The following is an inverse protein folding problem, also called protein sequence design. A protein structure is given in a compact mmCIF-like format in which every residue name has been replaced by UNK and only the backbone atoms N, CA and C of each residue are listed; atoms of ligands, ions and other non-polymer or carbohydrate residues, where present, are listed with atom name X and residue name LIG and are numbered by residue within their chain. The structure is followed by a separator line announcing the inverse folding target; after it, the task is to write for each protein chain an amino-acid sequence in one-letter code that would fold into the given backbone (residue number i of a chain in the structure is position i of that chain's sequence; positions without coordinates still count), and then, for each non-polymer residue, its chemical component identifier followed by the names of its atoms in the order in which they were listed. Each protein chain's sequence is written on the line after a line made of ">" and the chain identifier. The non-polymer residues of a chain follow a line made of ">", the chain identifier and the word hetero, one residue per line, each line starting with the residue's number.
data_IF_792993983556
#
_entry.id   IF_792993983556
#
_cell.length_a   1.000
_cell.length_b   1.000
_cell.length_c   1.000
_cell.angle_alpha   90.00
_cell.angle_beta   90.00
_cell.angle_gamma   90.00
#
_symmetry.space_group_name_H-M   'P 1'
#
loop_
_entity.id
_entity.type
_entity.pdbx_description
1 polymer ?
#
# COMPACT_ATOMS: atom_id res chain seq x y z
N UNK A 1 19.91 13.05 28.08
CA UNK A 1 20.08 13.18 26.37
C UNK A 1 21.15 14.57 26.26
N UNK A 2 22.55 14.06 26.55
CA UNK A 2 23.58 14.44 26.01
C UNK A 2 24.46 14.15 25.33
N UNK A 3 24.97 14.76 23.95
CA UNK A 3 25.71 14.46 23.13
C UNK A 3 25.66 13.44 22.00
N UNK A 4 25.35 13.82 20.81
CA UNK A 4 25.88 13.22 19.90
C UNK A 4 26.63 14.24 18.48
N UNK A 5 27.76 14.00 18.32
CA UNK A 5 28.87 14.95 17.88
C UNK A 5 28.44 14.86 16.64
N UNK A 6 28.55 16.17 15.60
CA UNK A 6 28.46 16.74 14.09
C UNK A 6 29.52 16.30 13.52
N UNK A 7 29.67 14.84 12.81
CA UNK A 7 30.88 14.62 12.14
C UNK A 7 30.40 13.76 10.82
N UNK A 8 29.67 14.11 10.23
CA UNK A 8 29.48 13.46 9.08
C UNK A 8 28.74 14.47 8.00
N UNK A 9 28.83 15.45 7.63
CA UNK A 9 28.55 16.43 6.40
C UNK A 9 29.89 16.81 5.80
N UNK A 10 30.16 15.93 5.39
CA UNK A 10 30.98 16.61 4.09
C UNK A 10 30.63 18.11 3.48
N UNK A 11 31.20 19.06 3.52
CA UNK A 11 31.19 20.38 2.66
C UNK A 11 31.40 19.99 0.89
N UNK A 12 30.46 20.93 0.41
CA UNK A 12 30.52 20.54 -1.11
C UNK A 12 31.41 20.64 -1.65
N UNK A 13 32.79 21.44 -1.43
CA UNK A 13 34.29 21.09 -2.28
C UNK A 13 35.11 20.11 -1.76
N UNK A 14 34.78 19.22 -0.85
CA UNK A 14 35.25 17.80 -0.61
C UNK A 14 34.53 16.82 -1.13
N UNK A 15 32.99 16.40 -1.11
CA UNK A 15 32.56 15.76 -2.11
C UNK A 15 33.15 16.22 -3.71
N UNK A 16 33.43 17.05 -4.36
CA UNK A 16 34.25 17.21 -5.74
C UNK A 16 35.50 16.59 -5.84
N UNK A 17 36.09 16.51 -4.35
CA UNK A 17 37.52 15.98 -4.67
C UNK A 17 37.34 14.71 -4.66
N UNK A 18 36.31 13.90 -3.49
CA UNK A 18 36.39 12.91 -3.78
C UNK A 18 35.59 12.00 -4.82
N UNK A 19 34.73 12.99 -5.50
CA UNK A 19 34.20 12.39 -6.96
C UNK A 19 35.18 12.02 -7.61
N UNK A 20 36.47 13.82 -7.67
CA UNK A 20 37.47 13.49 -8.78
C UNK A 20 38.18 12.56 -8.49
N UNK A 21 38.61 11.82 -7.35
CA UNK A 21 39.38 11.13 -7.11
C UNK A 21 38.56 9.71 -7.44
N UNK A 22 37.61 9.54 -7.33
CA UNK A 22 36.91 8.22 -7.61
C UNK A 22 36.93 8.03 -8.99
N UNK A 23 36.83 9.62 -10.06
CA UNK A 23 36.90 9.49 -11.32
C UNK A 23 38.13 8.97 -11.97
N UNK A 24 39.38 9.57 -11.07
CA UNK A 24 40.70 9.47 -11.74
C UNK A 24 41.42 7.23 -10.99
N UNK A 25 40.46 7.16 -10.30
CA UNK A 25 40.67 6.16 -9.88
C UNK A 25 40.11 4.76 -11.33
N UNK A 26 38.72 5.24 -11.56
CA UNK A 26 38.14 4.28 -12.47
C UNK A 26 39.12 4.54 -13.83
N UNK A 27 39.45 5.29 -14.09
CA UNK A 27 40.17 5.69 -15.15
C UNK A 27 41.68 4.89 -15.43
N UNK A 28 42.35 4.75 -14.06
CA UNK A 28 43.18 4.07 -14.14
C UNK A 28 43.45 2.54 -14.06
N UNK A 29 42.25 2.43 -13.76
CA UNK A 29 41.65 0.74 -14.10
C UNK A 29 41.66 0.09 -15.00
N UNK A 30 40.99 1.45 -16.09
CA UNK A 30 40.89 1.26 -17.79
C UNK A 30 41.96 0.68 -18.26
N UNK A 31 43.27 1.44 -17.91
CA UNK A 31 44.72 1.60 -18.82
C UNK A 31 45.60 0.70 -18.12
N UNK A 32 45.29 0.21 -16.77
CA UNK A 32 46.48 -1.06 -16.71
C UNK A 32 45.82 -2.51 -16.93
N UNK A 33 45.09 -2.42 -17.88
CA UNK A 33 44.23 -3.95 -18.27
C UNK A 33 45.13 -4.70 -19.46
N UNK A 34 46.25 -4.58 -19.75
CA UNK A 34 46.89 -5.07 -20.67
C UNK A 34 47.47 -6.30 -20.33
N UNK A 35 46.56 -7.08 -21.41
CA UNK A 35 46.30 -8.66 -21.17
C UNK A 35 45.73 -8.89 -22.38
N UNK A 36 46.09 -10.65 -22.98
CA UNK A 36 46.16 -10.78 -24.37
C UNK A 36 44.07 -10.58 -24.57
N UNK A 37 44.37 -9.92 -26.07
CA UNK A 37 43.37 -9.99 -26.47
C UNK A 37 42.15 -11.45 -26.71
N UNK A 38 41.16 -10.85 -25.80
CA UNK A 38 40.22 -12.23 -26.16
C UNK A 38 39.46 -11.95 -27.38
N UNK A 39 39.67 -12.47 -28.39
CA UNK A 39 38.85 -11.87 -29.92
C UNK A 39 37.12 -11.67 -29.22
N UNK A 40 36.43 -10.75 -29.56
CA UNK A 40 35.28 -10.45 -29.17
C UNK A 40 34.26 -11.58 -29.85
N UNK A 41 33.13 -12.49 -29.97
CA UNK A 41 32.69 -13.30 -30.19
C UNK A 41 31.96 -12.68 -31.35
N UNK A 42 31.92 -12.21 -32.34
CA UNK A 42 30.87 -12.01 -33.97
C UNK A 42 29.95 -10.92 -33.73
N UNK A 43 31.22 -9.74 -34.29
CA UNK A 43 30.07 -8.63 -35.05
C UNK A 43 29.12 -8.99 -36.23
N UNK A 44 27.22 -9.58 -35.39
CA UNK A 44 27.11 -9.89 -36.49
C UNK A 44 26.63 -9.13 -37.77
N UNK A 45 26.55 -9.51 -38.94
CA UNK A 45 26.27 -8.64 -40.07
C UNK A 45 24.70 -7.92 -40.12
N UNK A 46 24.91 -6.55 -40.77
CA UNK A 46 23.27 -6.63 -40.80
C UNK A 46 22.45 -6.58 -41.79
N UNK A 47 21.37 -7.55 -41.53
CA UNK A 47 20.81 -8.49 -42.17
C UNK A 47 19.05 -8.25 -42.11
N UNK A 48 17.99 -7.27 -42.72
CA UNK A 48 17.07 -7.36 -43.13
C UNK A 48 15.99 -8.55 -42.05
N UNK A 49 15.54 -8.07 -40.96
CA UNK A 49 14.36 -8.46 -40.38
C UNK A 49 13.31 -7.50 -39.53
N UNK A 50 11.86 -7.01 -39.40
CA UNK A 50 11.43 -6.09 -39.34
C UNK A 50 11.84 -6.08 -37.49
N UNK A 51 12.12 -4.88 -36.93
CA UNK A 51 12.66 -4.30 -35.54
C UNK A 51 11.07 -5.16 -35.10
N UNK A 52 11.33 -5.17 -33.82
CA UNK A 52 11.97 -6.10 -33.33
C UNK A 52 11.38 -6.11 -32.09
N UNK A 53 11.31 -7.68 -31.14
CA UNK A 53 11.92 -7.77 -30.09
C UNK A 53 13.27 -8.53 -29.53
N UNK A 54 13.67 -7.94 -30.75
CA UNK A 54 15.36 -8.30 -30.61
C UNK A 54 15.90 -7.00 -29.89
N UNK A 55 15.38 -5.75 -30.47
CA UNK A 55 16.59 -4.28 -30.11
C UNK A 55 15.78 -4.43 -28.32
N UNK A 56 14.94 -5.00 -27.36
CA UNK A 56 14.48 -4.72 -26.43
C UNK A 56 15.77 -5.78 -25.66
N UNK A 57 15.90 -7.17 -26.43
CA UNK A 57 16.96 -7.94 -25.80
C UNK A 57 18.45 -7.53 -25.85
N UNK A 58 18.85 -6.85 -27.15
CA UNK A 58 19.95 -6.47 -27.02
C UNK A 58 20.23 -4.82 -26.40
N UNK A 59 19.31 -3.85 -25.99
CA UNK A 59 19.40 -3.11 -24.87
C UNK A 59 19.59 -3.99 -23.36
N UNK A 60 18.75 -4.62 -23.60
CA UNK A 60 19.11 -5.24 -21.69
C UNK A 60 20.58 -5.55 -21.76
N UNK A 61 21.27 -6.81 -22.71
CA UNK A 61 22.34 -6.75 -22.62
C UNK A 61 23.21 -5.86 -22.63
N UNK A 62 22.88 -4.93 -22.75
CA UNK A 62 24.07 -3.69 -22.80
C UNK A 62 24.02 -3.01 -21.63
N UNK A 63 22.97 -3.20 -20.27
CA UNK A 63 23.06 -2.99 -19.36
C UNK A 63 23.73 -3.84 -18.20
N UNK A 64 24.62 -4.33 -18.22
CA UNK A 64 25.09 -5.50 -17.87
C UNK A 64 25.36 -5.04 -15.90
N UNK A 65 25.02 -3.96 -15.41
CA UNK A 65 25.21 -3.70 -14.03
C UNK A 65 23.45 -3.63 -13.73
N UNK A 66 22.62 -3.67 -14.21
CA UNK A 66 21.12 -4.04 -13.65
C UNK A 66 20.76 -5.34 -14.49
N UNK A 67 21.78 -5.90 -15.15
CA UNK A 67 21.42 -7.50 -14.63
C UNK A 67 22.02 -8.37 -13.81
N UNK A 68 23.22 -7.98 -13.26
CA UNK A 68 24.22 -8.44 -12.49
C UNK A 68 22.88 -8.28 -11.38
N UNK A 69 22.53 -6.68 -11.12
CA UNK A 69 21.93 -6.76 -9.48
C UNK A 69 20.87 -7.32 -9.35
N UNK A 70 19.79 -7.63 -10.94
CA UNK A 70 18.87 -8.48 -10.69
C UNK A 70 19.07 -9.86 -10.52
N UNK A 71 19.71 -10.41 -11.33
CA UNK A 71 20.44 -12.13 -10.66
C UNK A 71 20.47 -12.42 -9.30
N UNK A 72 21.72 -11.66 -8.43
CA UNK A 72 21.74 -11.14 -7.62
C UNK A 72 20.36 -11.26 -6.49
N UNK A 73 19.40 -10.39 -6.99
CA UNK A 73 18.00 -10.73 -6.44
C UNK A 73 16.93 -11.37 -6.50
N UNK A 74 17.03 -12.06 -7.56
CA UNK A 74 16.50 -12.98 -8.21
C UNK A 74 16.02 -14.48 -7.25
N UNK A 75 16.59 -14.75 -6.25
CA UNK A 75 16.21 -15.73 -4.93
C UNK A 75 15.46 -15.44 -4.42
N UNK A 76 15.44 -13.72 -3.81
CA UNK A 76 14.98 -13.17 -3.28
C UNK A 76 13.45 -12.97 -3.65
N UNK A 77 13.26 -13.06 -5.02
CA UNK A 77 12.35 -12.25 -5.64
C UNK A 77 11.20 -14.00 -5.66
N UNK A 78 12.05 -14.89 -5.96
CA UNK A 78 11.27 -16.27 -5.86
C UNK A 78 10.86 -16.90 -4.62
N UNK A 79 11.57 -16.55 -3.46
CA UNK A 79 11.12 -16.48 -2.33
C UNK A 79 10.03 -15.76 -1.85
N UNK A 80 9.78 -14.25 -2.22
CA UNK A 80 8.61 -13.56 -1.97
C UNK A 80 7.79 -13.72 -2.65
N UNK A 81 7.87 -14.82 -3.75
CA UNK A 81 6.52 -15.01 -4.42
C UNK A 81 6.03 -16.31 -4.74
N UNK A 82 6.74 -17.06 -3.52
CA UNK A 82 6.13 -18.21 -2.61
C UNK A 82 5.52 -17.95 -1.69
N UNK A 83 6.23 -17.18 -0.91
CA UNK A 83 5.10 -16.66 0.57
C UNK A 83 3.81 -16.03 -0.26
N UNK A 84 3.91 -14.94 -1.25
CA UNK A 84 2.72 -14.45 -1.79
C UNK A 84 1.47 -15.35 -2.61
N UNK A 85 2.42 -16.83 -2.96
CA UNK A 85 1.34 -17.50 -3.86
C UNK A 85 0.49 -18.23 -2.33
N UNK A 86 1.38 -18.46 -1.35
CA UNK A 86 0.74 -19.32 -0.02
C UNK A 86 -0.64 -18.57 0.83
N UNK A 87 -0.53 -17.21 0.74
CA UNK A 87 -1.33 -16.17 1.09
C UNK A 87 -2.52 -16.01 0.07
N UNK A 88 -2.24 -16.15 -1.04
CA UNK A 88 -3.43 -16.14 -2.05
C UNK A 88 -3.86 -17.47 -1.61
N UNK A 89 -3.62 -18.83 -1.63
CA UNK A 89 -4.24 -20.20 -1.61
C UNK A 89 -5.23 -19.70 0.17
N UNK A 90 -4.43 -18.64 1.09
CA UNK A 90 -5.70 -18.65 2.31
C UNK A 90 -5.96 -16.96 2.53
N UNK A 91 -6.45 -16.85 1.20
CA UNK A 91 -7.01 -15.63 1.49
C UNK A 91 -8.45 -15.99 1.92
N UNK A 92 -9.40 -16.90 1.43
CA UNK A 92 -10.61 -16.70 1.55
C UNK A 92 -10.64 -17.18 3.31
N UNK A 93 -9.71 -17.91 3.78
CA UNK A 93 -10.24 -18.10 5.22
C UNK A 93 -9.67 -16.57 5.96
N UNK A 94 -8.41 -16.07 5.55
CA UNK A 94 -8.35 -14.81 6.34
C UNK A 94 -9.06 -13.52 6.13
N UNK A 95 -9.87 -13.54 4.88
CA UNK A 95 -10.94 -12.73 4.97
C UNK A 95 -12.14 -13.14 5.83
N UNK A 96 -12.62 -14.21 6.29
CA UNK A 96 -13.23 -14.58 7.16
C UNK A 96 -12.82 -14.18 8.21
N UNK A 97 -12.17 -14.27 9.01
CA UNK A 97 -11.06 -13.57 10.07
C UNK A 97 -11.52 -12.82 10.46
N UNK A 98 -10.92 -11.78 9.21
CA UNK A 98 -11.03 -10.23 8.83
C UNK A 98 -12.36 -9.43 9.05
N UNK A 99 -13.40 -10.33 8.78
CA UNK A 99 -14.88 -9.76 8.75
C UNK A 99 -15.82 -10.16 9.88
N UNK A 100 -15.35 -11.23 10.68
CA UNK A 100 -15.16 -11.53 11.92
C UNK A 100 -14.87 -10.43 13.30
N UNK A 101 -13.88 -10.16 12.62
CA UNK A 101 -13.03 -9.05 13.55
C UNK A 101 -13.80 -7.64 13.44
N UNK A 102 -13.99 -7.33 12.48
CA UNK A 102 -15.16 -6.00 11.54
C UNK A 102 -16.16 -5.73 12.30
N UNK A 103 -16.82 -6.95 12.56
CA UNK A 103 -18.31 -6.85 12.88
C UNK A 103 -17.97 -7.25 14.41
N UNK A 104 -17.17 -8.00 15.53
CA UNK A 104 -16.93 -7.30 16.39
C UNK A 104 -17.06 -6.26 17.13
N UNK A 105 -15.74 -5.45 16.36
CA UNK A 105 -15.22 -4.39 16.64
C UNK A 105 -16.55 -3.24 16.66
N UNK A 106 -17.98 -3.14 15.38
CA UNK A 106 -18.75 -2.75 15.22
C UNK A 106 -19.89 -2.63 16.39
N UNK A 107 -20.00 -4.14 16.69
CA UNK A 107 -20.74 -4.73 17.82
C UNK A 107 -20.61 -3.99 19.41
N UNK A 108 -19.22 -3.41 19.41
CA UNK A 108 -18.35 -3.09 20.77
C UNK A 108 -17.91 -4.46 21.72
N UNK A 109 -17.99 -5.44 20.94
CA UNK A 109 -17.75 -6.71 21.87
C UNK A 109 -16.48 -6.92 21.67
N UNK A 110 -15.64 -6.83 22.68
CA UNK A 110 -14.05 -6.86 23.08
C UNK A 110 -13.81 -7.47 23.05
N UNK A 111 -14.87 -8.87 24.07
CA UNK A 111 -14.38 -10.19 24.21
C UNK A 111 -14.29 -11.24 22.55
N UNK A 112 -15.14 -10.92 21.72
CA UNK A 112 -15.56 -11.42 20.39
C UNK A 112 -14.08 -10.76 19.38
N UNK A 113 -13.69 -9.72 19.81
CA UNK A 113 -12.62 -8.93 18.87
C UNK A 113 -11.31 -9.44 19.53
N UNK A 114 -11.18 -10.03 21.23
CA UNK A 114 -9.90 -10.30 21.11
C UNK A 114 -9.87 -12.01 20.81
N UNK A 115 -10.86 -12.96 20.92
CA UNK A 115 -10.83 -14.29 20.31
C UNK A 115 -10.50 -14.60 18.90
N UNK A 116 -11.07 -13.52 18.16
CA UNK A 116 -11.60 -13.80 16.51
C UNK A 116 -9.81 -13.33 16.31
N UNK A 117 -9.28 -12.13 16.89
CA UNK A 117 -8.31 -11.88 16.53
C UNK A 117 -6.66 -12.69 16.60
N UNK A 118 -7.15 -13.28 17.93
CA UNK A 118 -6.35 -14.70 18.32
C UNK A 118 -6.43 -15.71 17.63
N UNK A 119 -7.76 -16.07 17.28
CA UNK A 119 -8.09 -17.38 16.31
C UNK A 119 -6.88 -17.26 14.66
N UNK A 120 -7.04 -15.90 14.15
CA UNK A 120 -6.64 -15.33 13.08
C UNK A 120 -4.99 -15.73 13.46
N UNK A 121 -4.36 -15.15 14.30
CA UNK A 121 -2.91 -15.24 14.71
C UNK A 121 -2.73 -16.48 14.85
N UNK A 122 -3.44 -17.57 15.42
CA UNK A 122 -3.46 -19.05 15.46
C UNK A 122 -2.77 -19.45 14.33
N UNK A 123 -4.21 -19.09 13.44
CA UNK A 123 -4.24 -20.18 12.11
C UNK A 123 -3.33 -19.60 10.98
N UNK A 124 -2.84 -18.29 11.28
CA UNK A 124 -1.47 -17.76 10.41
C UNK A 124 0.05 -18.56 11.00
N UNK A 125 -0.25 -18.58 12.06
CA UNK A 125 1.11 -19.65 12.73
C UNK A 125 0.89 -20.62 12.43
N UNK A 126 -0.20 -21.18 12.52
CA UNK A 126 -0.38 -23.20 12.23
C UNK A 126 -0.52 -23.44 10.84
N UNK A 127 -0.24 -22.44 9.59
CA UNK A 127 -0.71 -22.55 8.39
C UNK A 127 0.96 -21.43 7.99
N UNK A 128 1.61 -21.32 8.94
CA UNK A 128 2.70 -20.30 8.32
C UNK A 128 2.86 -19.54 7.39
N UNK A 129 1.78 -18.65 7.25
CA UNK A 129 1.58 -17.33 6.71
C UNK A 129 1.72 -15.95 6.90
N UNK A 130 2.76 -15.71 6.68
CA UNK A 130 3.18 -14.52 7.11
C UNK A 130 3.03 -13.05 6.23
N UNK A 131 1.83 -12.34 6.74
CA UNK A 131 1.36 -11.46 5.79
C UNK A 131 2.48 -10.30 4.73
N UNK A 132 3.43 -10.37 5.90
CA UNK A 132 4.73 -9.41 5.99
C UNK A 132 6.20 -9.65 4.81
N UNK A 133 6.15 -11.13 4.66
CA UNK A 133 7.35 -11.65 3.43
C UNK A 133 7.34 -11.69 2.48
N UNK A 134 6.14 -11.35 1.75
CA UNK A 134 5.76 -10.28 0.68
C UNK A 134 6.58 -9.07 0.53
N UNK A 135 6.44 -8.37 1.15
CA UNK A 135 6.64 -7.24 1.51
C UNK A 135 8.87 -6.98 1.38
N UNK A 136 8.90 -8.18 1.63
CA UNK A 136 10.94 -7.85 1.38
C UNK A 136 10.88 -7.35 0.02
N UNK A 137 10.14 -7.65 -1.01
CA UNK A 137 10.28 -7.48 -2.40
C UNK A 137 10.70 -5.91 -2.74
N UNK A 138 9.20 -5.18 -2.42
CA UNK A 138 9.34 -3.65 -2.83
C UNK A 138 10.10 -2.88 -1.51
N UNK A 139 10.77 -3.69 -0.79
CA UNK A 139 11.90 -3.10 0.52
C UNK A 139 12.87 -3.17 0.13
N UNK A 140 13.46 -4.11 -0.71
CA UNK A 140 14.33 -4.42 -1.01
C UNK A 140 14.84 -3.62 -2.73
N UNK A 141 13.53 -3.46 -3.64
CA UNK A 141 13.40 -3.03 -4.85
C UNK A 141 13.75 -1.90 -4.87
N UNK A 142 13.29 -0.86 -3.91
CA UNK A 142 13.12 0.48 -3.93
C UNK A 142 14.46 1.37 -3.24
N UNK A 143 15.08 0.73 -2.68
CA UNK A 143 16.58 1.46 -2.16
C UNK A 143 17.29 1.42 -3.71
N UNK A 144 17.32 -0.03 -4.35
CA UNK A 144 18.17 -0.48 -5.42
C UNK A 144 17.41 0.63 -6.42
N UNK A 145 16.32 1.01 -6.42
CA UNK A 145 15.57 1.56 -7.69
C UNK A 145 16.55 3.39 -7.54
N UNK A 146 16.33 3.76 -6.31
CA UNK A 146 16.62 4.90 -5.65
C UNK A 146 18.09 5.48 -5.94
N UNK A 147 18.72 4.11 -6.01
CA UNK A 147 20.52 4.59 -5.98
C UNK A 147 20.91 4.31 -7.69
N UNK A 148 20.18 3.72 -8.14
CA UNK A 148 20.40 3.47 -9.76
C UNK A 148 19.62 5.02 -10.07
N UNK A 149 19.29 5.67 -9.30
CA UNK A 149 18.16 7.01 -10.17
C UNK A 149 19.26 8.12 -9.71
N UNK A 150 19.35 7.71 -8.55
CA UNK A 150 20.50 8.90 -8.20
C UNK A 150 21.72 9.64 -9.20
N UNK A 151 22.40 7.87 -9.04
CA UNK A 151 23.50 7.80 -9.53
C UNK A 151 23.05 8.24 -11.11
N UNK A 152 22.31 7.94 -12.01
CA UNK A 152 22.46 8.13 -13.50
C UNK A 152 21.79 9.41 -13.70
N UNK A 153 21.25 9.94 -12.33
CA UNK A 153 20.56 11.38 -12.63
C UNK A 153 21.89 12.74 -12.19
N UNK A 154 22.93 12.16 -11.41
CA UNK A 154 24.01 13.10 -11.01
C UNK A 154 24.97 12.58 -12.53
N UNK A 155 25.12 11.75 -12.70
CA UNK A 155 26.01 11.40 -14.43
C UNK A 155 25.57 11.83 -15.51
N UNK A 156 24.54 12.21 -15.39
CA UNK A 156 23.70 13.22 -16.74
C UNK A 156 23.90 14.68 -16.12
N UNK A 157 24.07 15.14 -15.20
CA UNK A 157 24.00 16.16 -14.76
C UNK A 157 25.97 16.61 -15.01
N UNK A 158 26.49 15.78 -14.65
CA UNK A 158 28.14 15.91 -15.05
C UNK A 158 28.57 15.46 -16.08
N UNK A 159 28.38 15.71 -17.57
CA UNK A 159 28.24 14.75 -19.01
C UNK A 159 29.27 14.01 -18.49
N UNK A 160 28.86 13.06 -18.26
CA UNK A 160 30.10 11.71 -18.57
C UNK A 160 30.44 11.38 -19.88
N UNK A 161 31.51 11.85 -20.27
CA UNK A 161 31.51 11.59 -21.69
C UNK A 161 30.76 9.87 -22.56
N UNK A 162 30.97 9.03 -21.55
CA UNK A 162 30.74 7.95 -22.32
C UNK A 162 29.28 7.83 -21.92
N UNK A 163 28.29 8.43 -21.70
CA UNK A 163 26.51 8.76 -21.80
C UNK A 163 26.63 9.59 -22.86
N UNK A 164 27.37 10.52 -23.16
CA UNK A 164 27.09 11.43 -24.51
C UNK A 164 27.13 10.68 -26.17
N UNK A 165 27.95 9.49 -25.89
CA UNK A 165 27.92 8.68 -27.01
C UNK A 165 27.43 7.35 -27.17
N UNK A 166 26.84 7.18 -25.98
CA UNK A 166 25.91 5.57 -25.63
C UNK A 166 25.03 5.27 -26.22
N UNK A 167 24.19 6.40 -26.98
CA UNK A 167 23.07 6.11 -27.17
C UNK A 167 22.33 5.47 -28.24
N UNK A 168 20.74 4.90 -28.50
CA UNK A 168 20.64 4.12 -29.79
C UNK A 168 19.95 4.58 -30.43
N UNK A 169 20.06 3.95 -32.02
CA UNK A 169 19.31 4.60 -32.86
C UNK A 169 19.04 6.18 -33.20
N UNK A 170 17.96 6.92 -32.42
CA UNK A 170 17.80 8.21 -32.78
C UNK A 170 18.07 9.51 -31.70
N UNK A 171 18.51 8.68 -30.62
CA UNK A 171 19.43 9.59 -29.60
C UNK A 171 20.64 9.20 -29.25
N UNK A 172 22.09 9.90 -29.47
CA UNK A 172 23.59 10.00 -29.46
C UNK A 172 23.80 9.82 -27.96
N UNK A 173 22.93 11.60 -27.58
CA UNK A 173 23.39 12.23 -26.04
C UNK A 173 22.44 11.16 -24.96
N UNK A 174 22.46 10.46 -24.20
CA UNK A 174 21.75 9.77 -23.12
C UNK A 174 21.73 11.21 -21.77
N UNK A 175 22.23 12.19 -22.05
CA UNK A 175 22.58 13.45 -20.90
C UNK A 175 20.89 14.15 -20.52
N UNK A 176 20.66 14.52 -22.54
CA UNK A 176 19.47 15.14 -22.77
C UNK A 176 18.27 14.83 -22.50
N UNK A 177 16.77 15.24 -22.34
CA UNK A 177 15.71 14.84 -22.60
C UNK A 177 15.58 14.73 -23.70
N UNK A 178 14.73 13.66 -23.91
CA UNK A 178 13.93 13.19 -25.42
C UNK A 178 13.52 14.18 -26.45
N UNK A 179 13.96 14.12 -27.33
CA UNK A 179 13.56 15.30 -28.14
C UNK A 179 11.77 14.87 -29.02
N UNK A 180 12.21 13.51 -28.91
CA UNK A 180 10.77 13.01 -29.68
C UNK A 180 9.65 12.19 -28.59
N UNK A 181 9.85 12.12 -27.16
CA UNK A 181 8.98 12.01 -26.10
C UNK A 181 8.73 10.24 -26.60
N UNK A 182 9.08 9.58 -27.27
CA UNK A 182 9.39 8.36 -27.76
C UNK A 182 9.69 7.51 -26.38
N UNK A 183 11.06 7.13 -26.28
CA UNK A 183 11.52 6.99 -24.81
C UNK A 183 10.56 6.86 -23.82
N UNK A 184 9.89 8.34 -23.32
CA UNK A 184 8.94 8.20 -22.10
C UNK A 184 7.98 7.21 -22.27
N UNK A 185 7.10 7.41 -23.49
CA UNK A 185 5.98 6.73 -23.55
C UNK A 185 6.43 4.99 -23.30
N UNK A 186 6.98 5.00 -24.08
CA UNK A 186 7.70 2.82 -24.79
C UNK A 186 7.81 2.78 -23.10
N UNK A 187 8.70 3.52 -21.93
CA UNK A 187 8.88 2.94 -20.66
C UNK A 187 7.80 2.93 -20.01
N UNK A 188 6.94 4.54 -20.13
CA UNK A 188 5.55 4.05 -19.28
C UNK A 188 4.63 2.74 -20.04
N UNK A 189 4.60 2.57 -21.03
CA UNK A 189 3.64 1.13 -21.35
C UNK A 189 4.45 0.00 -20.80
N UNK A 190 5.74 -0.03 -20.85
CA UNK A 190 6.38 -1.56 -20.17
C UNK A 190 6.57 -1.56 -19.14
N UNK A 191 6.23 -0.03 -17.88
CA UNK A 191 6.17 -0.22 -17.16
C UNK A 191 4.55 -0.68 -16.54
N UNK A 192 3.58 -0.46 -16.93
CA UNK A 192 2.27 -0.75 -17.31
C UNK A 192 2.29 -2.08 -17.52
N UNK A 193 2.41 -2.73 -17.80
CA UNK A 193 2.89 -4.01 -18.44
C UNK A 193 3.53 -4.87 -17.03
N UNK A 194 4.64 -4.13 -16.97
CA UNK A 194 4.74 -5.38 -15.83
C UNK A 194 4.34 -5.18 -14.03
N UNK A 195 3.82 -3.56 -14.54
CA UNK A 195 2.30 -3.35 -13.00
C UNK A 195 1.19 -4.43 -13.31
N UNK A 196 0.78 -4.66 -14.13
CA UNK A 196 -0.66 -5.31 -14.87
C UNK A 196 -0.27 -6.85 -14.54
N UNK A 197 1.10 -7.48 -14.70
CA UNK A 197 1.04 -8.93 -15.38
C UNK A 197 1.42 -9.23 -13.45
N UNK A 198 2.07 -8.26 -12.91
CA UNK A 198 2.46 -8.34 -11.60
C UNK A 198 1.90 -8.23 -10.38
N UNK A 199 0.36 -7.36 -10.77
CA UNK A 199 -0.79 -7.30 -9.66
C UNK A 199 -1.29 -8.42 -10.24
N UNK A 200 -1.56 -9.54 -11.21
CA UNK A 200 -2.00 -10.39 -11.10
C UNK A 200 -1.69 -11.73 -10.00
N UNK A 201 -0.29 -11.37 -10.01
CA UNK A 201 0.51 -12.59 -9.28
C UNK A 201 0.36 -12.30 -8.15
N UNK A 202 0.48 -10.94 -7.70
CA UNK A 202 0.48 -10.91 -5.66
C UNK A 202 -0.57 -10.66 -5.12
N UNK A 203 -1.51 -9.87 -5.66
CA UNK A 203 -2.53 -8.94 -4.51
C UNK A 203 -4.12 -9.10 -5.64
N UNK A 204 -4.81 -10.62 -5.13
CA UNK A 204 -6.21 -10.62 -5.87
C UNK A 204 -6.92 -10.32 -4.86
N UNK A 205 -6.83 -9.59 -3.76
CA UNK A 205 -8.06 -9.00 -2.86
C UNK A 205 -8.78 -8.31 -3.17
N UNK A 206 -10.06 -8.44 -3.90
CA UNK A 206 -10.99 -7.61 -3.81
C UNK A 206 -11.15 -6.71 -3.00
N UNK A 207 -10.85 -5.98 -1.55
CA UNK A 207 -11.03 -4.57 -1.10
C UNK A 207 -10.12 -3.51 -1.47
N UNK A 208 -9.32 -4.43 -2.31
CA UNK A 208 -8.49 -3.44 -3.16
C UNK A 208 -8.29 -3.08 -4.97
N UNK A 209 -9.78 -3.60 -5.70
CA UNK A 209 -9.95 -3.06 -6.45
C UNK A 209 -9.61 -1.75 -7.29
N UNK A 210 -9.72 -0.75 -5.98
CA UNK A 210 -9.36 0.87 -6.12
C UNK A 210 -7.92 1.22 -6.56
N UNK A 211 -7.19 0.35 -5.74
CA UNK A 211 -6.15 0.28 -5.26
C UNK A 211 -5.14 -0.12 -6.55
N UNK A 212 -5.60 -1.29 -7.17
CA UNK A 212 -5.89 -1.82 -8.88
C UNK A 212 -5.66 -0.78 -9.47
N UNK A 213 -6.96 0.03 -9.52
CA UNK A 213 -7.17 0.89 -10.73
C UNK A 213 -5.92 2.10 -10.29
N UNK A 214 -5.79 2.38 -9.05
CA UNK A 214 -4.78 3.47 -9.39
C UNK A 214 -3.08 3.23 -10.00
N UNK A 215 -2.82 2.13 -9.47
CA UNK A 215 -1.82 1.43 -9.81
C UNK A 215 -1.43 0.95 -11.28
N UNK A 216 -2.65 0.96 -11.75
CA UNK A 216 -2.78 0.90 -13.13
C UNK A 216 -2.62 2.34 -13.81
N UNK A 217 -3.30 3.58 -13.38
CA UNK A 217 -3.19 4.74 -13.65
C UNK A 217 -1.97 5.49 -13.24
N UNK A 218 -1.18 4.98 -12.53
CA UNK A 218 0.04 6.02 -11.90
C UNK A 218 1.11 6.27 -12.55
N UNK A 219 1.23 4.96 -13.64
CA UNK A 219 2.45 5.51 -14.79
C UNK A 219 1.86 6.50 -15.56
N UNK A 220 0.98 6.68 -16.07
CA UNK A 220 -0.26 7.96 -16.90
C UNK A 220 0.09 8.91 -16.47
N UNK A 221 0.00 9.03 -14.60
CA UNK A 221 -0.09 10.51 -14.11
C UNK A 221 1.43 10.56 -13.95
N UNK A 222 2.05 10.07 -13.94
CA UNK A 222 3.71 10.01 -13.80
C UNK A 222 4.42 10.77 -14.92
N UNK A 223 3.85 10.35 -16.54
CA UNK A 223 4.63 10.50 -17.54
C UNK A 223 4.81 12.46 -17.39
N UNK A 224 4.35 13.37 -17.28
CA UNK A 224 4.07 14.94 -17.40
C UNK A 224 5.25 14.93 -16.68
N UNK A 225 5.49 14.57 -15.14
CA UNK A 225 6.68 14.55 -14.56
C UNK A 225 7.81 14.32 -15.09
N UNK A 226 7.80 12.92 -15.44
CA UNK A 226 9.57 12.33 -16.37
C UNK A 226 9.64 13.02 -17.62
N UNK A 227 8.71 13.73 -18.21
CA UNK A 227 9.27 13.94 -19.88
C UNK A 227 10.51 14.69 -19.48
N UNK A 228 10.64 15.62 -18.48
CA UNK A 228 11.72 16.48 -18.41
C UNK A 228 13.02 15.73 -17.68
N UNK A 229 13.68 14.21 -17.98
CA UNK A 229 14.17 13.44 -17.31
C UNK A 229 15.32 13.34 -18.25
N UNK A 230 16.61 12.81 -17.80
CA UNK A 230 17.26 12.53 -18.99
C UNK A 230 17.47 11.00 -19.22
N UNK A 231 17.36 10.52 -20.89
CA UNK A 231 17.55 9.51 -21.24
C UNK A 231 18.05 8.51 -21.09
N UNK A 232 19.14 8.75 -19.77
CA UNK A 232 19.78 7.56 -19.44
C UNK A 232 18.87 6.62 -18.27
N UNK A 233 18.31 7.79 -17.52
CA UNK A 233 16.86 6.96 -16.47
C UNK A 233 15.81 6.16 -17.42
N UNK A 234 15.48 6.69 -18.52
CA UNK A 234 14.32 6.04 -19.55
C UNK A 234 15.14 4.38 -19.96
N UNK A 235 16.52 4.65 -20.04
CA UNK A 235 17.22 3.23 -20.35
C UNK A 235 17.31 2.43 -19.21
N UNK A 236 17.71 2.65 -18.48
CA UNK A 236 17.76 2.11 -16.84
C UNK A 236 16.10 1.98 -17.00
N UNK A 237 15.05 1.91 -16.45
CA UNK A 237 13.67 1.40 -16.59
C UNK A 237 13.21 0.75 -17.47
N UNK A 238 13.54 1.06 -18.51
CA UNK A 238 13.43 0.15 -19.97
C UNK A 238 13.61 -1.52 -19.33
N UNK A 239 15.01 -1.15 -19.69
CA UNK A 239 15.99 -2.39 -19.54
C UNK A 239 15.43 -3.08 -17.61
N UNK A 240 15.17 -2.48 -17.17
CA UNK A 240 14.66 -2.95 -15.62
C UNK A 240 13.13 -3.71 -15.75
N UNK A 241 12.64 -2.86 -16.84
CA UNK A 241 11.01 -3.51 -16.68
C UNK A 241 10.86 -4.79 -17.90
N UNK A 242 11.67 -4.68 -19.23
CA UNK A 242 12.08 -6.25 -19.47
C UNK A 242 12.90 -6.97 -19.08
N UNK A 243 13.64 -6.42 -18.08
CA UNK A 243 13.90 -7.73 -16.92
C UNK A 243 12.56 -8.37 -15.94
N UNK A 244 11.72 -7.40 -15.61
CA UNK A 244 10.85 -7.94 -14.66
C UNK A 244 9.99 -8.65 -16.04
N UNK A 245 9.57 -8.47 -16.99
CA UNK A 245 8.63 -8.92 -17.55
C UNK A 245 9.20 -10.37 -18.04
N UNK A 246 10.00 -10.46 -18.40
CA UNK A 246 10.95 -11.39 -19.00
C UNK A 246 10.81 -12.71 -17.56
N UNK A 247 11.11 -12.01 -16.31
CA UNK A 247 11.28 -12.71 -15.27
C UNK A 247 9.63 -13.23 -14.70
N UNK A 248 8.94 -12.56 -15.45
CA UNK A 248 7.18 -13.12 -14.83
C UNK A 248 6.91 -13.81 -15.66
N UNK A 249 7.20 -13.84 -16.93
CA UNK A 249 7.34 -14.78 -18.05
C UNK A 249 7.57 -15.81 -17.76
N UNK A 250 8.94 -16.15 -17.49
CA UNK A 250 9.68 -17.54 -16.98
C UNK A 250 8.88 -17.53 -15.81
N UNK A 251 8.16 -17.20 -14.97
CA UNK A 251 7.89 -17.67 -13.78
C UNK A 251 6.05 -18.05 -13.98
N UNK A 252 5.75 -17.56 -15.25
CA UNK A 252 4.43 -18.37 -15.75
C UNK A 252 4.53 -19.59 -16.33
N UNK A 253 5.85 -20.31 -16.32
CA UNK A 253 5.94 -21.35 -17.34
C UNK A 253 5.53 -22.48 -15.96
N UNK A 254 4.57 -23.40 -16.23
CA UNK A 254 4.58 -24.39 -15.26
C UNK A 254 5.73 -25.29 -14.91
N UNK A 255 6.57 -25.55 -15.63
CA UNK A 255 7.72 -26.62 -15.48
C UNK A 255 8.71 -25.66 -14.75
N UNK A 256 9.04 -24.68 -15.07
CA UNK A 256 10.10 -23.27 -13.77
C UNK A 256 9.22 -23.39 -12.69
N UNK A 257 7.87 -23.63 -12.13
CA UNK A 257 7.14 -23.10 -10.99
C UNK A 257 7.93 -24.78 -10.39
N UNK A 258 7.30 -25.61 -10.99
CA UNK A 258 7.44 -27.06 -10.13
C UNK A 258 8.89 -27.23 -9.75
N UNK A 259 9.82 -26.99 -10.54
CA UNK A 259 11.33 -26.65 -10.33
C UNK A 259 11.74 -25.68 -8.92
N UNK A 260 11.31 -24.71 -9.35
CA UNK A 260 11.49 -23.40 -8.05
C UNK A 260 10.35 -24.20 -6.88
N UNK A 261 9.41 -24.71 -6.76
CA UNK A 261 8.66 -25.08 -5.59
C UNK A 261 7.90 -24.46 -5.36
N UNK A 262 7.24 -23.57 -6.40
CA UNK A 262 6.28 -22.53 -5.91
C UNK A 262 4.57 -23.52 -6.20
N UNK A 263 3.98 -22.62 -4.71
CA UNK A 263 2.78 -23.74 -4.72
C UNK A 263 1.87 -22.91 -5.93
N UNK A 264 0.68 -24.35 -6.05
CA UNK A 264 -0.18 -23.98 -7.29
C UNK A 264 -0.76 -23.20 -6.62
N UNK A 265 -1.16 -21.64 -7.64
CA UNK A 265 -2.26 -20.56 -7.14
C UNK A 265 -3.60 -21.56 -7.21
N UNK A 266 -4.53 -21.47 -6.15
CA UNK A 266 -6.11 -21.99 -6.33
C UNK A 266 -6.54 -20.79 -6.57
N UNK A 267 -7.24 -20.58 -7.68
CA UNK A 267 -8.51 -19.92 -8.36
C UNK A 267 -9.59 -20.15 -7.67
N UNK A 268 -10.08 -19.06 -6.48
CA UNK A 268 -11.15 -19.22 -5.30
C UNK A 268 -11.99 -18.88 -6.39
N UNK A 269 -13.44 -19.00 -6.44
CA UNK A 269 -14.48 -18.53 -6.80
C UNK A 269 -14.83 -17.26 -6.60
N UNK A 270 -14.79 -16.45 -7.32
CA UNK A 270 -15.43 -14.97 -6.63
C UNK A 270 -16.57 -14.74 -6.15
N UNK A 271 -17.85 -15.65 -5.77
CA UNK A 271 -19.05 -15.79 -5.75
C UNK A 271 -19.02 -16.17 -4.03
N UNK A 272 -17.81 -16.63 -3.54
CA UNK A 272 -17.89 -16.94 -2.05
C UNK A 272 -17.46 -15.98 -1.17
N UNK A 273 -16.77 -15.16 -1.89
CA UNK A 273 -15.94 -14.06 -1.45
C UNK A 273 -17.30 -13.13 -0.79
N UNK A 274 -17.36 -12.07 0.17
CA UNK A 274 -18.32 -11.30 0.63
C UNK A 274 -18.24 -10.36 -0.33
N UNK A 275 -19.81 -9.62 -0.48
CA UNK A 275 -19.77 -8.93 -1.15
C UNK A 275 -18.92 -7.49 -1.33
N UNK A 276 -18.55 -6.70 -2.22
CA UNK A 276 -17.47 -6.44 -2.45
C UNK A 276 -17.86 -4.52 -2.21
N UNK A 277 -17.89 -4.09 -1.44
CA UNK A 277 -18.23 -2.82 -1.28
C UNK A 277 -17.16 -1.95 -1.98
N UNK A 278 -17.64 -0.75 -2.95
CA UNK A 278 -16.52 0.29 -3.32
C UNK A 278 -15.81 0.97 -2.31
N UNK A 279 -14.60 1.30 -2.82
CA UNK A 279 -13.45 1.88 -2.13
C UNK A 279 -13.92 3.62 -0.89
N UNK A 280 -14.87 3.99 -1.80
CA UNK A 280 -15.32 5.48 -1.56
C UNK A 280 -16.26 5.00 -0.06
N UNK A 281 -17.10 3.48 -0.07
CA UNK A 281 -18.42 3.79 0.67
C UNK A 281 -17.23 2.80 1.88
N UNK A 282 -16.42 1.77 1.64
CA UNK A 282 -15.75 1.49 2.95
C UNK A 282 -14.76 2.50 3.59
N UNK A 283 -14.87 3.85 2.63
CA UNK A 283 -13.58 4.81 3.61
C UNK A 283 -14.79 5.93 4.37
N UNK A 284 -15.92 6.09 3.83
CA UNK A 284 -16.85 6.79 4.52
C UNK A 284 -17.48 6.09 5.80
N UNK A 285 -17.82 4.44 5.24
CA UNK A 285 -17.97 3.85 6.47
C UNK A 285 -17.09 3.64 7.78
N UNK A 286 -15.77 3.77 7.65
CA UNK A 286 -14.54 3.84 8.35
C UNK A 286 -14.42 5.07 9.13
N UNK A 287 -14.82 6.37 8.38
CA UNK A 287 -14.89 7.68 9.34
C UNK A 287 -16.01 8.06 10.29
N UNK A 288 -16.80 7.38 9.46
CA UNK A 288 -18.25 7.01 10.34
C UNK A 288 -18.06 6.09 12.16
N UNK A 289 -17.39 5.21 11.16
CA UNK A 289 -17.46 4.57 12.86
C UNK A 289 -16.67 4.41 13.40
N UNK A 290 -15.55 5.18 13.14
CA UNK A 290 -14.13 5.98 14.32
C UNK A 290 -14.72 7.03 14.60
N UNK A 291 -15.45 8.18 14.29
CA UNK A 291 -16.07 8.86 14.83
C UNK A 291 -17.44 7.93 16.09
N UNK A 292 -18.15 7.52 15.05
CA UNK A 292 -19.15 6.56 16.56
C UNK A 292 -18.50 6.28 17.81
N UNK A 293 -17.27 5.65 17.32
CA UNK A 293 -16.52 4.94 18.33
C UNK A 293 -15.91 6.22 19.02
N UNK A 294 -15.27 7.27 18.81
CA UNK A 294 -15.22 8.25 19.23
C UNK A 294 -16.22 9.08 20.51
N UNK A 295 -17.13 8.79 20.10
CA UNK A 295 -18.47 9.35 21.00
C UNK A 295 -18.96 8.84 21.51
N UNK A 296 -18.55 7.23 21.88
CA UNK A 296 -18.64 6.54 22.60
C UNK A 296 -17.71 6.37 23.81
N UNK A 297 -16.72 6.41 23.37
CA UNK A 297 -15.08 6.60 24.13
C UNK A 297 -15.59 7.99 25.10
N UNK A 298 -15.91 8.93 24.49
CA UNK A 298 -16.17 10.72 25.03
C UNK A 298 -17.35 10.08 26.04
N UNK A 299 -18.56 9.66 25.84
CA UNK A 299 -19.63 9.44 26.40
C UNK A 299 -19.44 8.55 27.97
N UNK A 300 -18.62 7.38 27.60
CA UNK A 300 -18.18 6.68 28.61
C UNK A 300 -16.85 7.42 29.59
N UNK A 301 -16.08 8.46 29.35
CA UNK A 301 -15.29 9.14 30.18
C UNK A 301 -15.70 10.52 30.83
N UNK A 302 -16.86 10.67 30.37
CA UNK A 302 -17.64 11.56 31.31
C UNK A 302 -18.83 10.79 32.21
N UNK A 303 -19.22 9.29 31.68
CA UNK A 303 -20.19 8.77 33.12
C UNK A 303 -18.92 8.75 33.93
N UNK A 304 -17.82 7.87 33.67
CA UNK A 304 -16.34 7.74 34.54
C UNK A 304 -16.50 8.63 35.62
N UNK A 305 -15.78 10.26 35.18
CA UNK A 305 -15.96 11.59 35.93
C UNK A 305 -17.19 12.36 35.86
N UNK A 306 -18.13 11.68 36.46
CA UNK A 306 -19.34 12.34 36.60
C UNK A 306 -19.57 12.27 37.83
N UNK A 307 -19.28 12.05 38.88
CA UNK A 307 -18.79 12.53 40.30
C UNK A 307 -17.76 13.56 40.30
N UNK A 308 -16.85 13.48 39.62
CA UNK A 308 -15.78 14.57 40.01
C UNK A 308 -16.70 15.96 39.42
N UNK A 309 -17.17 16.00 37.86
CA UNK A 309 -18.62 16.98 37.53
C UNK A 309 -19.42 17.52 38.32
N UNK A 310 -20.07 16.36 39.07
CA UNK A 310 -20.67 16.96 40.07
C UNK A 310 -20.23 17.55 41.16
N UNK A 311 -19.05 17.15 41.33
CA UNK A 311 -18.59 17.80 43.17
C UNK A 311 -18.04 19.43 42.15
N UNK A 312 -17.57 19.37 41.01
CA UNK A 312 -17.30 21.45 40.50
C UNK A 312 -18.34 22.07 40.06
N UNK A 313 -19.31 21.31 40.10
CA UNK A 313 -20.53 22.11 39.63
C UNK A 313 -21.10 23.06 41.43
N UNK A 314 -21.96 24.15 40.56
CA UNK A 314 -22.40 24.89 41.74
C UNK A 314 -23.56 24.33 42.67
N UNK A 315 -23.37 24.52 43.93
CA UNK A 315 -24.62 23.63 44.83
C UNK A 315 -25.78 24.24 44.41
N UNK A 316 -26.87 23.41 43.88
CA UNK A 316 -27.81 23.76 43.96
C UNK A 316 -28.80 23.40 44.98
N UNK A 317 -29.70 24.55 45.34
CA UNK A 317 -30.79 23.98 46.72
C UNK A 317 -31.62 23.30 46.17
N UNK A 318 -31.75 22.42 46.73
CA UNK A 318 -32.77 21.30 47.18
C UNK A 318 -34.14 21.52 48.03
N UNK A 319 -35.18 21.56 47.83
CA UNK A 319 -36.04 20.87 48.89
C UNK A 319 -36.50 19.67 49.59
N UNK A 320 -36.66 20.44 50.75
CA UNK A 320 -36.76 18.74 51.39
C UNK A 320 -37.95 18.00 51.71
N UNK A 321 -38.76 18.56 50.83
CA UNK A 321 -40.28 17.54 50.61
C UNK A 321 -40.66 18.36 48.38
N UNK A 322 -40.59 17.46 47.83
CA UNK A 322 -40.92 17.60 46.54
C UNK A 322 -42.17 18.61 46.60
N UNK A 323 -41.96 20.12 45.79
CA UNK A 323 -42.06 21.21 45.85
C UNK A 323 -43.78 20.98 44.98
N UNK A 324 -43.61 20.13 44.05
CA UNK A 324 -44.54 19.66 42.91
C UNK A 324 -46.02 19.17 43.37
N UNK A 325 -45.60 18.09 45.16
CA UNK A 325 -47.48 17.81 45.17
C UNK A 325 -47.56 18.21 46.35
N UNK A 326 -46.82 19.56 46.36
CA UNK A 326 -47.80 20.48 47.51
C UNK A 326 -48.99 21.26 47.14
N UNK A 327 -48.95 21.35 45.95
CA UNK A 327 -49.79 22.21 45.35
C UNK A 327 -51.54 21.59 44.79
N UNK A 328 -50.68 20.23 44.99
CA UNK A 328 -51.77 19.30 44.08
C UNK A 328 -53.01 18.50 45.13
N UNK A 329 -52.53 18.93 46.68
CA UNK A 329 -53.62 18.33 47.67
C UNK A 329 -53.60 19.15 48.69
N UNK A 330 -53.40 20.56 48.51
CA UNK A 330 -54.18 21.75 49.53
C UNK A 330 -54.68 23.10 48.39
N UNK A 331 -55.85 22.51 47.37
CA UNK A 331 -56.82 23.35 46.78
C UNK A 331 -58.19 23.86 48.06
N UNK A 332 -58.00 24.47 49.10
CA UNK A 332 -59.70 24.56 49.58
C UNK A 332 -60.78 24.54 48.67
N UNK A 333 -61.60 23.56 48.47
CA UNK A 333 -62.58 23.64 47.79
C UNK A 333 -63.51 24.55 48.18
N UNK A 334 -63.52 25.87 46.70
CA UNK A 334 -64.20 27.02 46.99
C UNK A 334 -65.50 26.95 46.11
N UNK A 335 -66.83 27.00 47.13
CA UNK A 335 -67.88 26.11 46.79
C UNK A 335 -68.46 27.63 45.85
N UNK A 336 -68.85 27.02 44.67
CA UNK A 336 -70.04 27.39 43.97
C UNK A 336 -69.45 26.76 42.52
N UNK A 337 -70.62 26.40 42.21
CA UNK A 337 -71.82 26.32 41.41
C UNK A 337 -72.62 25.21 41.18
N UNK A 338 -73.88 24.82 41.33
CA UNK A 338 -75.16 24.61 41.41
C UNK A 338 -75.07 23.53 39.91
N UNK A 339 -74.94 22.70 39.31
CA UNK A 339 -75.84 21.64 38.42
C UNK A 339 -75.61 20.27 39.06
N UNK A 340 -76.40 19.96 38.38
CA UNK A 340 -77.11 18.19 39.13
C UNK A 340 -76.08 16.88 38.51
N UNK A 341 -75.46 16.87 39.56
CA UNK A 341 -75.10 15.16 39.28
C UNK A 341 -74.99 14.28 40.45
N UNK A 342 -75.81 13.67 40.28
CA UNK A 342 -76.44 12.45 41.99
C UNK A 342 -74.60 11.68 41.96
N UNK A 343 -74.01 11.46 43.44
CA UNK A 343 -73.16 10.90 43.26
C UNK A 343 -73.57 9.53 43.05
N UNK A 344 -73.09 8.99 41.86
CA UNK A 344 -73.02 7.42 41.77
C UNK A 344 -72.25 6.55 42.93
N UNK A 345 -72.97 5.75 43.18
CA UNK A 345 -73.10 4.57 44.07
C UNK A 345 -71.62 3.85 44.64
N UNK A 346 -70.97 3.69 45.23
CA UNK A 346 -70.13 2.79 45.61
C UNK A 346 -70.10 1.02 45.05
N UNK A 347 -71.30 0.99 44.41
CA UNK A 347 -71.53 -0.31 44.12
C UNK A 347 -72.60 0.07 42.97
N UNK A 348 -71.94 0.06 41.92
CA UNK A 348 -72.96 0.86 40.62
C UNK A 348 -73.66 -0.94 40.34
N UNK A 349 -73.50 -2.05 40.07
CA UNK A 349 -74.08 -3.34 40.34
C UNK A 349 -75.22 -3.54 41.00
N UNK A 350 -75.85 -2.85 42.06
CA UNK A 350 -76.78 -2.77 42.78
C UNK A 350 -78.08 -2.07 42.57
N UNK A 351 -77.77 -0.98 41.39
CA UNK A 351 -78.72 -0.52 40.88
C UNK A 351 -79.67 -0.76 39.51
N UNK A 352 -78.77 -1.82 38.91
CA UNK A 352 -79.14 -2.66 37.84
C UNK A 352 -79.60 -3.86 37.84
N UNK A 353 -79.38 -4.93 39.33
CA UNK A 353 -79.02 -6.45 39.09
C UNK A 353 -80.42 -6.94 40.32
N UNK A 354 -80.96 -5.31 40.92
CA UNK A 354 -81.80 -5.94 41.86
C UNK A 354 -81.52 -6.44 43.16
#
# INVERSE_FOLDING_TARGET
>A
MKGLHPSFILSVPQRRRALALAAKTADRGARLGGGPVLRSPAQCPRGSWPPGPQYLCDLVRRSPGTVLARCLVFPLIVKGQREAAKIHNHLPEIQKFSTRIREAKLAGDHAEFYKASSEMTFYQKKHDVKLFRPLILPLTQAPIFISFFIALREMANLPVPSLQTGGLLWFQDLTLSDPTYVLPLVVTATMWGVLELGAETGMQSSDLQWMRNLIRVMPLAVLPITIHFPTAVFMYWLSSNMFSLGQVACLRIPAVRTILKIPQRVVHDSNKLLPREGFLKSFKRGWKNAELAHQLQERERRMQNQLELAARGPLRQTFTHNPLLQHGKNQPHSSSDNSSAKPKSKQPWRDTLG
#
